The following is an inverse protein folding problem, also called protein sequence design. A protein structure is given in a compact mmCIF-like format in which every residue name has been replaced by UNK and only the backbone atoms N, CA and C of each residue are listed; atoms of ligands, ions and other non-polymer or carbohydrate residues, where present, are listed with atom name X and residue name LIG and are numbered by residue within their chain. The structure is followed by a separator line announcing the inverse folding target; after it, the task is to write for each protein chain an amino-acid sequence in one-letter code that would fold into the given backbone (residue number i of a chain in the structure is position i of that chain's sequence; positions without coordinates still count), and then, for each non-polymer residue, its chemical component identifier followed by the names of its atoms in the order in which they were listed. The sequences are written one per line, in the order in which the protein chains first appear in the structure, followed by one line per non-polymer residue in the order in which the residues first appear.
data_IF_385781304721
#
_entry.id   IF_385781304721
#
_cell.length_a   1.000
_cell.length_b   1.000
_cell.length_c   1.000
_cell.angle_alpha   90.00
_cell.angle_beta   90.00
_cell.angle_gamma   90.00
#
_symmetry.space_group_name_H-M   'P 1'
#
loop_
_entity.id
_entity.type
_entity.pdbx_description
1 polymer ?
#
# COMPACT_ATOMS: atom_id res chain seq x y z
N UNK A 1 -1.27 -15.12 15.15
CA UNK A 1 -1.73 -14.82 13.80
C UNK A 1 -2.04 -13.80 13.57
N UNK A 2 -2.06 -13.05 12.83
CA UNK A 2 -2.85 -11.86 12.33
C UNK A 2 -2.76 -11.31 11.15
N UNK A 3 -3.79 -11.08 9.95
CA UNK A 3 -3.79 -10.64 8.88
C UNK A 3 -4.85 -9.11 8.84
N UNK A 4 -4.63 -8.50 8.70
CA UNK A 4 -5.42 -7.31 8.53
C UNK A 4 -5.73 -6.46 6.91
N UNK A 5 -6.68 -7.04 6.17
CA UNK A 5 -6.50 -6.58 4.92
C UNK A 5 -7.27 -4.98 5.20
N UNK A 6 -7.33 -4.06 4.36
CA UNK A 6 -8.29 -2.76 4.06
C UNK A 6 -7.46 -1.60 3.89
N UNK A 7 -8.61 -0.96 3.60
CA UNK A 7 -8.34 0.35 2.81
C UNK A 7 -7.83 1.61 3.98
N UNK A 8 -6.34 1.89 4.50
CA UNK A 8 -6.26 3.02 5.20
C UNK A 8 -6.10 4.09 4.68
N UNK A 9 -6.53 4.74 3.67
CA UNK A 9 -6.14 5.52 3.05
C UNK A 9 -4.94 7.14 3.20
N UNK A 10 -4.04 6.58 3.68
CA UNK A 10 -2.23 6.48 4.02
C UNK A 10 -1.65 6.24 3.07
N UNK A 11 -0.46 6.53 2.43
CA UNK A 11 0.18 6.34 1.76
C UNK A 11 1.72 6.26 2.71
N UNK A 12 2.60 5.75 2.87
CA UNK A 12 3.30 5.41 3.88
C UNK A 12 5.04 6.10 3.45
N UNK A 13 5.07 6.09 2.64
CA UNK A 13 6.46 6.46 2.07
C UNK A 13 6.19 7.20 0.68
N UNK A 14 7.16 7.91 0.33
CA UNK A 14 7.30 8.46 -1.22
C UNK A 14 7.35 7.58 -2.21
N UNK A 15 7.82 6.41 -2.16
CA UNK A 15 7.71 5.37 -3.11
C UNK A 15 6.22 5.14 -3.32
N UNK A 16 5.38 5.67 -2.29
CA UNK A 16 3.53 5.23 -2.47
C UNK A 16 2.85 6.09 -3.22
N UNK A 17 3.16 6.96 -3.61
CA UNK A 17 2.61 7.46 -4.30
C UNK A 17 3.25 8.35 -5.65
N UNK A 18 2.29 8.86 -6.68
CA UNK A 18 3.33 9.33 -7.80
C UNK A 18 3.85 11.06 -7.43
N UNK A 19 2.56 11.63 -6.71
CA UNK A 19 3.25 13.24 -6.82
C UNK A 19 3.40 13.31 -5.15
N UNK A 20 4.29 12.77 -4.69
CA UNK A 20 4.78 12.62 -3.36
C UNK A 20 4.84 14.31 -3.32
N UNK A 21 5.63 14.90 -3.60
CA UNK A 21 5.76 16.17 -3.27
C UNK A 21 4.95 17.46 -3.32
N UNK A 22 3.67 17.48 -4.14
CA UNK A 22 2.73 18.26 -4.03
C UNK A 22 2.12 17.48 -3.28
N UNK A 23 2.01 16.60 -2.03
CA UNK A 23 0.44 15.89 -1.28
C UNK A 23 1.08 16.07 0.08
N UNK A 24 2.18 16.78 0.61
CA UNK A 24 3.22 16.27 1.63
C UNK A 24 1.67 17.40 3.03
N UNK A 25 0.99 18.06 2.65
CA UNK A 25 0.23 18.69 3.42
C UNK A 25 -1.57 18.49 2.94
N UNK A 26 -1.45 17.44 2.62
CA UNK A 26 -3.01 16.47 2.29
C UNK A 26 -3.16 15.64 2.65
N UNK A 27 -4.49 15.29 3.21
CA UNK A 27 -4.80 14.16 3.85
C UNK A 27 -4.35 12.56 2.89
N UNK A 28 -3.81 11.51 3.63
CA UNK A 28 -3.33 10.78 2.92
C UNK A 28 -2.13 10.51 3.00
N UNK A 29 -0.96 11.71 3.10
CA UNK A 29 0.37 12.04 3.30
C UNK A 29 0.80 12.76 4.34
N UNK A 30 0.16 13.26 5.20
CA UNK A 30 0.26 13.65 6.52
C UNK A 30 1.78 13.40 6.93
N UNK A 31 2.61 14.20 7.79
CA UNK A 31 3.54 13.71 8.48
C UNK A 31 2.76 12.78 9.77
N UNK A 32 1.67 13.35 10.13
CA UNK A 32 1.63 12.32 11.47
C UNK A 32 1.02 11.33 10.99
N UNK A 33 0.24 10.99 9.70
CA UNK A 33 -0.12 9.83 9.57
C UNK A 33 0.95 8.88 8.86
N UNK A 34 1.59 9.54 8.21
CA UNK A 34 2.78 8.65 8.09
C UNK A 34 3.53 8.12 9.27
N UNK A 35 3.92 9.35 10.30
CA UNK A 35 4.34 8.64 11.52
C UNK A 35 3.53 7.59 12.76
N UNK A 36 2.40 7.93 12.26
CA UNK A 36 1.76 6.18 12.59
C UNK A 36 1.77 4.97 11.82
N UNK A 37 2.08 4.65 11.02
CA UNK A 37 1.83 3.49 10.17
C UNK A 37 3.84 3.64 10.37
N UNK A 38 4.92 4.24 10.67
CA UNK A 38 6.09 4.01 11.23
C UNK A 38 6.15 2.87 12.43
N UNK A 39 4.95 3.81 13.83
CA UNK A 39 5.40 3.36 14.95
C UNK A 39 4.42 1.84 14.64
N UNK A 40 3.47 1.74 14.05
CA UNK A 40 2.94 0.19 13.34
C UNK A 40 3.97 -0.93 13.05
N UNK A 41 4.64 -0.02 12.23
CA UNK A 41 5.67 -0.96 11.71
C UNK A 41 6.91 -1.01 12.72
N UNK A 42 6.90 -0.38 13.74
CA UNK A 42 8.15 -0.62 14.04
C UNK A 42 8.38 -2.16 14.86
N UNK A 43 9.86 -2.22 14.79
CA UNK A 43 10.58 -3.57 15.19
C UNK A 43 9.86 -4.88 14.84
N UNK A 44 9.62 -4.80 13.49
CA UNK A 44 8.70 -5.60 12.98
C UNK A 44 7.70 -6.43 13.43
N UNK A 45 6.88 -5.39 15.03
CA UNK A 45 5.61 -6.11 15.13
C UNK A 45 4.79 -6.33 14.37
N UNK A 46 4.42 -5.49 13.45
CA UNK A 46 3.58 -5.84 12.17
C UNK A 46 4.29 -5.54 11.04
N UNK A 47 3.85 -5.94 9.78
CA UNK A 47 4.67 -5.94 8.64
C UNK A 47 3.56 -5.83 7.73
N UNK A 48 4.02 -4.80 6.86
CA UNK A 48 3.14 -4.31 5.38
C UNK A 48 3.54 -5.19 4.51
N UNK A 49 2.59 -6.42 4.29
CA UNK A 49 2.88 -7.88 3.51
C UNK A 49 3.77 -7.57 1.65
N UNK A 50 2.94 -6.51 1.21
CA UNK A 50 3.25 -6.39 0.61
C UNK A 50 4.91 -5.89 -0.33
N UNK A 51 5.41 -4.55 0.67
CA UNK A 51 6.72 -4.02 0.32
C UNK A 51 7.55 -4.94 1.15
N UNK A 52 7.11 -5.77 1.98
CA UNK A 52 7.96 -6.50 2.56
C UNK A 52 8.64 -7.59 1.51
N UNK A 53 8.04 -7.98 0.34
CA UNK A 53 8.46 -8.83 -0.92
C UNK A 53 8.96 -7.71 -2.02
N UNK A 54 8.35 -6.52 -2.44
CA UNK A 54 8.42 -5.54 -3.70
C UNK A 54 8.68 -4.46 -3.20
N UNK A 55 9.74 -3.92 -3.24
CA UNK A 55 9.82 -2.35 -3.37
C UNK A 55 9.92 -1.95 -4.61
N UNK A 56 9.82 -2.32 -5.35
CA UNK A 56 9.38 -1.31 -6.63
C UNK A 56 8.60 -0.14 -6.20
N UNK A 57 9.01 1.07 -7.68
CA UNK A 57 8.41 1.90 -7.37
C UNK A 57 7.18 1.80 -8.86
N UNK A 58 6.29 3.10 -8.59
CA UNK A 58 5.06 2.96 -9.20
C UNK A 58 3.66 1.94 -9.17
N UNK A 59 3.93 0.97 -8.29
CA UNK A 59 2.78 0.29 -7.43
C UNK A 59 1.69 0.74 -6.64
N UNK A 60 0.42 1.17 -7.07
CA UNK A 60 -0.38 1.69 -6.70
C UNK A 60 -1.48 0.98 -6.59
N UNK A 61 -2.62 1.03 -6.09
CA UNK A 61 -3.64 0.66 -5.13
C UNK A 61 -5.04 1.18 -5.94
N UNK A 62 -4.58 2.21 -5.66
CA UNK A 62 -5.87 3.88 -5.94
C UNK A 62 -5.35 5.23 -7.07
N UNK A 63 -6.49 5.29 -7.99
CA UNK A 63 -6.41 6.48 -8.88
C UNK A 63 -7.49 7.24 -9.19
N UNK A 64 -7.36 8.27 -9.00
CA UNK A 64 -8.34 9.82 -9.01
C UNK A 64 -8.96 8.96 -10.39
N UNK A 65 -10.54 9.82 -10.46
CA UNK A 65 -11.03 9.65 -11.53
C UNK A 65 -10.71 10.28 -12.76
N UNK A 66 -10.21 11.18 -11.76
CA UNK A 66 -9.74 12.64 -13.03
C UNK A 66 -8.68 12.48 -13.65
N UNK A 67 -8.41 14.00 -14.72
CA UNK A 67 -7.10 13.61 -15.42
C UNK A 67 -6.97 12.61 -16.21
N UNK A 68 -7.01 11.37 -16.18
CA UNK A 68 -6.76 9.79 -16.75
C UNK A 68 -5.74 9.49 -15.69
N UNK A 69 -5.64 9.57 -14.51
CA UNK A 69 -4.78 9.09 -13.38
C UNK A 69 -4.88 8.14 -14.01
N UNK A 70 -5.39 7.00 -14.09
CA UNK A 70 -5.02 5.46 -14.46
C UNK A 70 -4.61 4.86 -15.03
N UNK A 71 -4.62 5.73 -16.30
CA UNK A 71 -3.72 5.21 -17.57
C UNK A 71 -2.62 5.91 -17.41
N UNK A 72 -2.43 7.29 -17.01
CA UNK A 72 -1.47 7.44 -16.30
C UNK A 72 -0.04 7.01 -15.20
N UNK A 73 -0.99 6.23 -15.04
CA UNK A 73 -0.51 5.38 -13.25
C UNK A 73 -0.54 6.31 -12.53
N UNK A 74 -0.71 7.34 -12.14
CA UNK A 74 -0.92 8.49 -11.21
C UNK A 74 -1.35 8.52 -10.03
N UNK A 75 -0.49 7.45 -9.49
CA UNK A 75 -1.81 6.61 -8.45
C UNK A 75 -1.23 6.63 -6.66
N UNK A 76 -1.85 6.15 -6.25
CA UNK A 76 -1.22 6.01 -4.86
C UNK A 76 -1.76 4.74 -4.21
N UNK A 77 -0.59 4.25 -3.33
CA UNK A 77 -0.64 2.56 -2.52
C UNK A 77 -0.97 2.97 -1.28
N UNK A 78 -2.43 2.72 -1.05
CA UNK A 78 -3.28 3.15 0.63
C UNK A 78 -4.23 1.95 0.79
N UNK A 79 -3.97 0.62 -0.18
CA UNK A 79 -5.11 -0.41 0.82
C UNK A 79 -3.37 -1.14 1.07
N UNK A 80 -3.89 -2.13 1.85
CA UNK A 80 -2.37 -2.97 2.69
C UNK A 80 -3.52 -4.39 3.12
N UNK A 81 -2.38 -5.58 3.61
CA UNK A 81 -2.37 -6.42 3.99
C UNK A 81 -1.52 -5.60 5.62
N UNK A 82 -2.50 -5.79 6.19
CA UNK A 82 -0.76 -5.94 7.97
C UNK A 82 -0.98 -6.66 8.47
N UNK A 83 0.09 -7.89 8.65
CA UNK A 83 0.07 -8.85 9.18
C UNK A 83 0.98 -8.74 10.15
N UNK A 84 0.87 -9.77 11.42
CA UNK A 84 1.91 -9.82 12.66
C UNK A 84 3.01 -10.64 11.80
N UNK A 85 4.15 -9.84 12.76
CA UNK A 85 5.39 -10.07 12.42
C UNK A 85 5.65 -11.79 12.24
N UNK A 86 5.27 -12.46 12.80
CA UNK A 86 5.26 -14.36 12.60
C UNK A 86 5.52 -14.70 11.72
N UNK A 87 4.47 -14.35 10.49
CA UNK A 87 4.04 -14.32 9.40
C UNK A 87 4.95 -13.87 8.24
N UNK A 88 6.15 -13.09 8.41
CA UNK A 88 6.83 -12.58 7.10
C UNK A 88 7.02 -13.44 6.58
N UNK A 89 7.70 -14.51 7.36
CA UNK A 89 8.47 -15.64 6.44
C UNK A 89 7.27 -16.51 5.41
N UNK A 90 6.22 -16.48 5.56
CA UNK A 90 5.29 -16.81 4.91
C UNK A 90 4.45 -15.96 4.04
N UNK A 91 4.84 -15.84 3.72
CA UNK A 91 4.92 -14.35 2.47
C UNK A 91 5.11 -15.01 1.37
N UNK A 92 4.26 -15.76 0.31
CA UNK A 92 4.62 -16.44 -1.05
C UNK A 92 4.94 -15.39 -2.41
N UNK A 93 3.99 -14.61 -2.27
CA UNK A 93 4.03 -13.81 -3.28
C UNK A 93 2.95 -12.89 -3.35
N UNK A 94 2.80 -11.21 -4.44
CA UNK A 94 1.90 -10.26 -3.91
C UNK A 94 1.31 -10.15 -5.69
N UNK A 95 0.57 -9.28 -5.39
CA UNK A 95 0.00 -8.90 -6.60
C UNK A 95 -0.74 -7.43 -6.61
N UNK A 96 -0.95 -6.68 -7.52
CA UNK A 96 -2.02 -5.74 -7.34
C UNK A 96 -2.51 -6.05 -8.65
N UNK A 97 -3.97 -6.26 -8.66
CA UNK A 97 -5.03 -6.92 -10.29
C UNK A 97 -4.98 -5.67 -10.62
N UNK A 98 -4.42 -5.45 -12.27
CA UNK A 98 -5.04 -4.24 -12.79
C UNK A 98 -5.93 -4.98 -14.11
N UNK A 99 -5.53 -5.89 -14.62
CA UNK A 99 -6.32 -6.58 -15.40
C UNK A 99 -7.82 -6.33 -15.78
N UNK A 100 -8.45 -6.30 -14.83
CA UNK A 100 -9.78 -5.41 -14.82
C UNK A 100 -9.87 -4.50 -13.89
N UNK A 101 -11.05 -3.65 -14.38
CA UNK A 101 -11.29 -2.38 -13.43
C UNK A 101 -13.10 -2.73 -13.04
N UNK A 102 -12.40 -2.71 -11.80
CA UNK A 102 -13.74 -3.32 -10.75
C UNK A 102 -14.28 -1.91 -9.88
N UNK A 103 -12.99 -0.98 -9.99
CA UNK A 103 -13.27 0.50 -8.82
C UNK A 103 -12.43 1.41 -9.00
N UNK A 104 -12.00 2.55 -8.20
CA UNK A 104 -10.93 3.21 -8.62
C UNK A 104 -9.84 2.45 -7.88
N UNK A 105 -10.21 1.56 -6.93
CA UNK A 105 -9.19 0.96 -6.20
C UNK A 105 -8.66 -0.80 -7.11
N UNK A 106 -7.50 -0.86 -7.35
CA UNK A 106 -7.43 -2.13 -7.54
C UNK A 106 -7.18 -3.15 -6.55
N UNK A 107 -7.03 -4.60 -6.96
CA UNK A 107 -7.59 -5.41 -5.28
C UNK A 107 -6.08 -5.76 -5.12
N UNK A 108 -5.64 -5.86 -3.90
CA UNK A 108 -4.44 -6.34 -3.48
C UNK A 108 -3.95 -7.90 -3.34
N UNK A 109 -3.63 -9.01 -4.05
CA UNK A 109 -3.72 -10.39 -3.43
C UNK A 109 -2.38 -10.47 -2.78
N UNK A 110 -2.40 -11.19 -2.33
CA UNK A 110 -1.19 -11.52 -1.17
C UNK A 110 -1.10 -13.16 -0.96
N UNK A 111 -0.04 -13.97 -1.10
CA UNK A 111 -0.20 -15.80 -1.22
C UNK A 111 0.86 -15.65 -0.02
N UNK A 112 -0.30 -16.67 1.33
CA UNK A 112 0.72 -17.02 2.28
C UNK A 112 1.13 -18.81 2.16
N UNK A 113 1.83 -19.15 2.73
CA UNK A 113 2.43 -20.85 2.95
C UNK A 113 2.21 -20.76 4.28
N UNK A 114 1.15 -21.05 4.71
CA UNK A 114 0.85 -21.69 6.17
C UNK A 114 0.85 -22.95 6.24
#
# INVERSE_FOLDING_TARGET
KLIICGDWNIAHKEIDLKNWKGNKKNSGFLPEERAWLDDLFADDKFIDAFRSINQNENEYTWWSNRGNAREKNVGWRIDYQIISGNLKDKIKSEEIYKNKFFSDHAPLIVSYKM
#
